data_IF_614115467955
#
_entry.id   IF_614115467955
#
_cell.length_a   1.000
_cell.length_b   1.000
_cell.length_c   1.000
_cell.angle_alpha   90.00
_cell.angle_beta   90.00
_cell.angle_gamma   90.00
#
_symmetry.space_group_name_H-M   'P 1'
#
loop_
_entity.id
_entity.type
_entity.pdbx_description
1 polymer ?
#
# COMPACT_ATOMS: atom_id res chain seq x y z
N UNK A 1 6.97 -27.96 -4.32
CA UNK A 1 5.45 -27.09 -3.99
C UNK A 1 5.15 -26.73 -5.04
N UNK A 2 3.48 -27.12 -5.18
CA UNK A 2 2.70 -27.51 -6.57
C UNK A 2 1.05 -26.32 -6.25
N UNK A 3 0.46 -26.42 -7.48
CA UNK A 3 -1.21 -26.15 -6.97
C UNK A 3 -1.80 -26.62 -6.16
N UNK A 4 -3.32 -26.39 -5.38
CA UNK A 4 -4.49 -26.68 -4.38
C UNK A 4 -5.37 -26.00 -5.44
N UNK A 5 -6.26 -27.42 -5.60
CA UNK A 5 -7.69 -26.69 -5.99
C UNK A 5 -8.31 -27.68 -4.77
N UNK A 6 -9.49 -26.21 -4.61
CA UNK A 6 -10.45 -26.57 -3.53
C UNK A 6 -11.76 -26.73 -4.23
N UNK A 7 -12.14 -28.18 -4.45
CA UNK A 7 -13.73 -28.12 -4.88
C UNK A 7 -14.91 -27.28 -4.13
N UNK A 8 -14.86 -27.12 -3.47
CA UNK A 8 -15.84 -26.35 -2.43
C UNK A 8 -15.43 -24.96 -1.57
N UNK A 9 -15.99 -24.16 -0.60
CA UNK A 9 -15.96 -23.49 -0.26
C UNK A 9 -14.66 -23.86 1.01
N UNK A 10 -13.87 -22.75 1.07
CA UNK A 10 -12.72 -22.59 2.90
C UNK A 10 -13.54 -21.10 3.56
N UNK A 11 -13.91 -21.73 4.63
CA UNK A 11 -14.46 -21.01 5.20
C UNK A 11 -13.59 -20.62 6.72
N UNK A 12 -14.67 -20.22 8.08
CA UNK A 12 -13.96 -19.11 8.38
C UNK A 12 -12.79 -19.43 9.46
N UNK A 13 -11.21 -19.30 10.08
CA UNK A 13 -10.69 -19.80 10.27
C UNK A 13 -9.49 -20.86 9.14
N UNK A 14 -10.16 -20.79 8.18
CA UNK A 14 -9.30 -21.90 7.41
C UNK A 14 -7.76 -21.20 6.48
N UNK A 15 -6.70 -21.41 6.27
CA UNK A 15 -6.33 -20.81 5.82
C UNK A 15 -5.52 -22.06 4.67
N UNK A 16 -5.32 -21.65 3.53
CA UNK A 16 -5.10 -21.99 2.39
C UNK A 16 -4.29 -21.59 1.93
N UNK A 17 -2.64 -22.99 1.25
CA UNK A 17 -1.23 -22.33 0.81
C UNK A 17 -0.87 -23.26 -0.41
N UNK A 18 -0.39 -22.42 -1.12
CA UNK A 18 0.30 -23.24 -2.47
C UNK A 18 1.42 -22.62 -2.58
N UNK A 19 2.20 -23.00 -3.38
CA UNK A 19 3.94 -22.66 -3.71
C UNK A 19 3.39 -22.63 -5.38
N UNK A 20 2.40 -23.35 -5.90
CA UNK A 20 1.78 -22.45 -7.31
C UNK A 20 0.64 -21.60 -7.57
N UNK A 21 -0.49 -22.04 -7.97
CA UNK A 21 -1.80 -21.54 -8.35
C UNK A 21 -2.25 -21.90 -7.22
N UNK A 22 -3.64 -21.19 -6.83
CA UNK A 22 -4.60 -21.80 -6.04
C UNK A 22 -6.31 -21.36 -6.70
N UNK A 23 -6.99 -22.77 -7.01
CA UNK A 23 -8.43 -22.12 -7.61
C UNK A 23 -9.27 -22.94 -6.77
N UNK A 24 -10.18 -22.12 -6.03
CA UNK A 24 -11.09 -22.06 -5.03
C UNK A 24 -12.86 -22.24 -5.96
N UNK A 25 -13.33 -23.70 -5.91
CA UNK A 25 -14.70 -23.26 -6.51
C UNK A 25 -15.95 -22.90 -6.09
N UNK A 26 -15.64 -22.66 -5.01
CA UNK A 26 -16.95 -22.17 -3.49
C UNK A 26 -16.55 -20.78 -3.70
N UNK A 27 -17.56 -20.34 -2.22
CA UNK A 27 -16.75 -18.91 -1.87
C UNK A 27 -15.91 -19.15 -0.62
N UNK A 28 -15.08 -18.03 -0.37
CA UNK A 28 -14.26 -17.85 0.62
C UNK A 28 -14.76 -16.86 1.76
N UNK A 29 -14.67 -17.30 3.03
CA UNK A 29 -15.64 -16.53 3.93
C UNK A 29 -14.91 -16.37 5.47
N UNK A 30 -14.31 -15.17 5.66
CA UNK A 30 -13.36 -15.46 7.02
C UNK A 30 -11.92 -16.24 7.03
N UNK A 31 -11.28 -16.54 5.87
CA UNK A 31 -10.39 -16.96 5.45
C UNK A 31 -8.96 -16.47 4.82
N UNK A 32 -8.07 -17.21 4.58
CA UNK A 32 -6.92 -16.62 4.54
C UNK A 32 -6.57 -17.74 3.12
N UNK A 33 -6.29 -16.89 2.10
CA UNK A 33 -5.74 -17.69 0.84
C UNK A 33 -4.44 -17.12 0.61
N UNK A 34 -3.32 -18.26 0.34
CA UNK A 34 -1.97 -17.29 -0.16
C UNK A 34 -1.11 -18.36 -1.04
N UNK A 35 -1.02 -18.04 -2.55
CA UNK A 35 -0.58 -18.84 -3.40
C UNK A 35 0.97 -18.13 -3.90
N UNK A 36 1.67 -18.33 -4.43
CA UNK A 36 2.93 -17.93 -4.83
C UNK A 36 2.97 -17.47 -6.45
N UNK A 37 1.69 -18.49 -7.02
CA UNK A 37 1.45 -18.11 -8.42
C UNK A 37 0.30 -17.22 -8.20
N UNK A 38 -0.89 -17.81 -9.31
CA UNK A 38 -1.95 -17.14 -9.68
C UNK A 38 -2.97 -17.57 -8.41
N UNK A 39 -4.31 -16.72 -8.61
CA UNK A 39 -5.20 -16.94 -7.57
C UNK A 39 -6.51 -16.98 -8.54
N UNK A 40 -7.31 -18.29 -8.52
CA UNK A 40 -8.92 -17.95 -9.43
C UNK A 40 -9.70 -18.19 -8.24
N UNK A 41 -10.85 -17.21 -7.70
CA UNK A 41 -11.63 -18.08 -6.75
C UNK A 41 -12.89 -17.56 -7.89
N UNK A 42 -14.49 -18.63 -7.54
CA UNK A 42 -15.40 -18.60 -8.54
C UNK A 42 -16.53 -18.40 -7.79
N UNK A 43 -16.56 -17.95 -6.90
CA UNK A 43 -17.53 -17.74 -5.19
C UNK A 43 -17.02 -15.78 -5.26
N UNK A 44 -17.85 -15.56 -4.20
CA UNK A 44 -17.59 -14.79 -2.92
C UNK A 44 -16.68 -15.01 -2.08
N UNK A 45 -15.64 -13.71 -2.10
CA UNK A 45 -14.93 -13.58 -1.20
C UNK A 45 -15.02 -12.34 0.31
N UNK A 46 -15.27 -12.72 1.13
CA UNK A 46 -16.20 -12.40 2.45
C UNK A 46 -15.23 -12.15 3.77
N UNK A 47 -14.81 -10.49 4.13
CA UNK A 47 -14.26 -10.86 5.41
C UNK A 47 -12.98 -12.03 5.30
N UNK A 48 -12.04 -11.66 4.50
CA UNK A 48 -10.95 -12.49 3.88
C UNK A 48 -9.89 -11.91 3.38
N UNK A 49 -8.61 -12.61 3.66
CA UNK A 49 -7.40 -12.21 2.73
C UNK A 49 -6.80 -13.00 1.65
N UNK A 50 -6.49 -12.15 1.12
CA UNK A 50 -6.44 -12.88 -0.26
C UNK A 50 -5.05 -12.62 -0.95
N UNK A 51 -4.01 -13.74 -1.35
CA UNK A 51 -2.82 -12.98 -1.40
C UNK A 51 -2.19 -14.02 -2.64
N UNK A 52 -1.93 -13.45 -3.91
CA UNK A 52 -1.10 -13.98 -5.43
C UNK A 52 0.06 -13.57 -5.60
N UNK A 53 0.87 -14.25 -5.58
CA UNK A 53 2.01 -13.51 -5.61
C UNK A 53 3.24 -14.07 -4.32
N UNK A 54 2.54 -14.62 -3.57
CA UNK A 54 3.19 -14.69 -1.92
C UNK A 54 4.07 -14.08 -1.59
N UNK A 55 5.09 -14.34 -0.78
CA UNK A 55 5.72 -13.56 0.12
C UNK A 55 6.46 -12.02 -0.53
N UNK A 56 6.93 -12.66 -1.56
CA UNK A 56 7.53 -10.98 -2.64
C UNK A 56 6.22 -10.55 -2.91
N UNK A 57 5.13 -10.63 -3.23
CA UNK A 57 3.61 -9.75 -3.51
C UNK A 57 2.94 -8.54 -2.45
N UNK A 58 3.51 -9.52 -1.19
CA UNK A 58 2.95 -8.72 0.37
C UNK A 58 4.18 -7.44 0.29
N UNK A 59 5.53 -8.05 0.24
CA UNK A 59 6.51 -7.63 0.62
C UNK A 59 6.76 -6.36 -0.65
N UNK A 60 6.85 -6.54 -1.98
CA UNK A 60 6.58 -5.10 -2.43
C UNK A 60 5.56 -4.10 -2.29
N UNK A 61 4.13 -4.89 -1.92
CA UNK A 61 3.31 -4.02 -1.24
C UNK A 61 3.92 -3.24 0.27
N UNK A 62 5.29 -2.84 0.77
CA UNK A 62 5.90 -2.38 1.65
C UNK A 62 6.94 -1.28 0.99
N UNK A 63 7.26 -1.47 0.00
CA UNK A 63 8.04 -0.78 -0.87
C UNK A 63 7.54 0.84 -0.83
N UNK A 64 6.72 1.68 -1.27
CA UNK A 64 6.21 2.87 -0.73
C UNK A 64 6.43 2.90 0.38
N UNK A 65 6.42 2.95 1.45
CA UNK A 65 6.76 3.17 2.88
C UNK A 65 8.15 3.38 2.88
N UNK A 66 8.60 2.18 2.89
CA UNK A 66 10.27 1.88 2.85
C UNK A 66 10.83 2.91 2.03
N UNK A 67 10.01 3.35 0.65
CA UNK A 67 11.12 4.46 -0.26
C UNK A 67 10.77 5.40 0.42
N UNK A 68 9.29 6.10 0.91
CA UNK A 68 9.28 7.11 1.75
C UNK A 68 10.13 7.69 2.79
N UNK A 69 10.50 6.17 4.02
CA UNK A 69 11.22 6.33 5.00
C UNK A 69 12.83 6.53 4.53
N UNK A 70 13.52 6.12 3.17
CA UNK A 70 14.62 6.26 3.11
C UNK A 70 14.54 7.75 2.35
N UNK A 71 13.96 8.38 1.60
CA UNK A 71 13.75 9.79 1.16
C UNK A 71 13.86 10.93 2.55
N UNK A 72 13.03 10.76 3.39
CA UNK A 72 12.84 11.65 4.32
C UNK A 72 13.93 11.36 5.70
N UNK A 73 14.34 10.19 5.48
CA UNK A 73 15.24 10.12 6.59
C UNK A 73 16.74 10.06 5.91
N UNK A 74 16.97 10.50 5.10
CA UNK A 74 18.29 10.80 4.21
C UNK A 74 18.26 12.79 3.85
N UNK A 75 16.81 12.91 4.08
CA UNK A 75 16.67 14.53 4.18
C UNK A 75 16.90 14.86 5.40
N UNK A 76 16.05 14.27 6.70
CA UNK A 76 16.69 14.59 7.69
C UNK A 76 17.57 14.59 8.18
N UNK A 77 18.77 13.78 8.01
CA UNK A 77 20.05 13.94 8.05
C UNK A 77 20.84 14.93 7.54
N UNK A 78 20.52 15.61 6.46
CA UNK A 78 21.19 16.57 5.66
C UNK A 78 20.75 17.55 6.89
N UNK A 79 19.27 18.11 6.99
CA UNK A 79 18.72 19.15 7.91
C UNK A 79 19.39 19.21 9.30
N UNK A 80 19.65 17.78 9.94
CA UNK A 80 20.66 18.11 11.42
C UNK A 80 21.98 18.50 10.95
N UNK A 81 22.14 17.70 9.96
CA UNK A 81 23.33 18.44 9.75
C UNK A 81 24.12 19.45 9.67
N UNK A 82 23.24 20.21 8.74
CA UNK A 82 23.29 21.66 8.61
C UNK A 82 23.23 21.99 9.89
N UNK A 83 21.87 21.98 10.33
CA UNK A 83 21.55 22.74 11.85
C UNK A 83 22.66 22.80 13.21
N UNK A 84 23.46 21.29 12.89
CA UNK A 84 24.16 20.75 13.75
C UNK A 84 25.63 22.24 13.11
N UNK A 85 26.29 22.00 12.15
CA UNK A 85 27.13 22.66 11.51
C UNK A 85 27.12 24.48 12.04
N UNK A 86 25.55 24.83 11.79
CA UNK A 86 25.70 26.22 12.25
C UNK A 86 25.47 26.62 14.11
N UNK A 87 25.11 25.66 14.36
CA UNK A 87 25.11 25.46 16.00
C UNK A 87 26.70 25.10 16.60
N UNK A 88 27.30 24.05 15.90
CA UNK A 88 28.80 24.13 16.23
C UNK A 88 29.73 25.65 16.24
N UNK A 89 29.40 26.44 15.27
CA UNK A 89 30.01 27.80 15.15
C UNK A 89 29.50 28.91 16.25
N UNK A 90 28.53 28.32 17.02
CA UNK A 90 27.69 29.41 18.08
C UNK A 90 28.38 28.47 19.33
N UNK A 91 29.59 29.01 20.04
CA UNK A 91 29.91 28.11 21.22
C UNK A 91 28.87 27.79 22.36
N UNK A 92 28.73 26.50 22.54
CA UNK A 92 27.53 25.83 23.26
C UNK A 92 27.27 24.78 22.58
N UNK A 93 28.07 23.59 23.62
CA UNK A 93 27.40 22.19 23.66
C UNK A 93 26.33 22.05 23.93
N UNK A 94 25.45 21.07 22.96
CA UNK A 94 24.81 19.79 22.85
C UNK A 94 24.91 19.05 23.95
N UNK A 95 24.65 19.28 25.38
CA UNK A 95 24.73 18.63 26.18
C UNK A 95 23.70 17.66 26.22
N UNK A 96 22.93 17.48 25.42
CA UNK A 96 21.02 16.90 25.34
C UNK A 96 21.18 15.73 24.03
N UNK A 97 22.27 15.84 23.70
CA UNK A 97 21.73 14.91 22.18
C UNK A 97 21.09 15.75 21.43
N UNK A 98 21.10 14.98 20.56
CA UNK A 98 20.27 15.30 18.79
C UNK A 98 18.77 15.15 19.63
N UNK A 99 18.39 14.47 20.06
CA UNK A 99 17.15 14.07 20.58
C UNK A 99 15.65 15.10 20.89
N UNK A 100 15.91 16.22 21.35
CA UNK A 100 14.83 17.37 21.04
C UNK A 100 14.92 17.89 19.68
N UNK A 101 16.04 18.10 19.30
CA UNK A 101 16.27 18.94 17.57
C UNK A 101 15.03 17.97 16.66
N UNK A 102 15.01 16.53 16.80
CA UNK A 102 15.12 15.53 15.98
C UNK A 102 13.81 15.19 16.11
N UNK A 103 12.87 15.37 17.47
CA UNK A 103 11.74 15.48 17.95
C UNK A 103 10.68 16.56 17.26
N UNK A 104 11.34 18.01 17.21
CA UNK A 104 10.77 19.09 17.04
C UNK A 104 10.51 19.00 15.45
N UNK A 105 11.83 18.44 14.80
CA UNK A 105 11.63 18.10 13.14
C UNK A 105 10.40 17.16 12.48
N UNK A 106 10.19 16.01 13.83
CA UNK A 106 9.62 14.79 13.23
C UNK A 106 7.78 15.41 13.68
N UNK A 107 7.43 16.30 14.57
CA UNK A 107 6.17 16.77 15.11
C UNK A 107 5.99 18.10 13.98
N UNK A 108 6.75 18.49 13.18
CA UNK A 108 7.28 19.67 11.93
C UNK A 108 7.25 18.80 10.61
N UNK A 109 8.59 19.15 9.67
CA UNK A 109 8.11 18.67 8.57
C UNK A 109 8.39 17.38 8.15
N UNK A 110 8.68 16.86 9.63
CA UNK A 110 8.69 15.45 9.15
C UNK A 110 7.87 14.01 9.52
N UNK A 111 6.70 14.74 9.80
CA UNK A 111 5.65 14.31 10.76
C UNK A 111 5.41 12.80 9.58
N UNK A 112 5.48 13.12 8.43
CA UNK A 112 4.83 11.88 7.68
C UNK A 112 6.01 10.61 7.55
N UNK A 113 6.94 10.62 8.19
CA UNK A 113 7.66 9.49 9.13
C UNK A 113 7.13 8.70 9.66
N UNK A 114 6.39 9.29 10.71
CA UNK A 114 5.77 8.80 11.63
C UNK A 114 4.48 7.59 11.38
N UNK A 115 3.74 8.50 9.92
CA UNK A 115 2.80 7.71 9.44
C UNK A 115 3.18 6.68 8.37
N UNK A 116 4.39 6.46 7.87
CA UNK A 116 5.08 6.01 6.72
C UNK A 116 5.38 4.26 8.07
N UNK A 117 5.83 4.94 9.16
CA UNK A 117 6.27 3.21 10.32
C UNK A 117 4.63 2.72 10.25
N UNK A 118 4.11 3.76 10.95
CA UNK A 118 2.62 3.21 11.06
C UNK A 118 1.92 2.39 10.39
N UNK A 119 1.86 2.81 9.00
CA UNK A 119 1.13 2.17 7.99
C UNK A 119 2.04 0.64 7.70
N UNK A 120 3.40 0.87 7.03
CA UNK A 120 4.26 -0.53 7.59
C UNK A 120 4.05 -1.52 8.40
N UNK A 121 3.49 -1.31 9.65
CA UNK A 121 3.32 -2.06 10.89
C UNK A 121 1.26 -2.41 10.65
N UNK A 122 0.94 -1.78 10.58
CA UNK A 122 -0.49 -2.51 9.73
C UNK A 122 -0.65 -3.19 8.94
N UNK A 123 0.39 -3.20 7.92
CA UNK A 123 0.49 -3.99 6.51
C UNK A 123 0.83 -5.21 7.27
N UNK A 124 2.39 -4.96 8.09
CA UNK A 124 2.92 -6.40 8.64
C UNK A 124 1.84 -7.46 9.29
N UNK A 125 1.39 -6.53 10.21
CA UNK A 125 -0.12 -7.06 11.20
C UNK A 125 -1.32 -7.75 10.53
N UNK A 126 -1.26 -7.75 9.54
CA UNK A 126 -2.23 -8.06 8.45
C UNK A 126 -1.53 -9.82 7.77
N UNK A 127 -0.44 -10.28 8.10
CA UNK A 127 0.23 -11.25 7.51
C UNK A 127 0.88 -12.11 8.91
N UNK A 128 1.60 -13.18 9.06
CA UNK A 128 1.83 -13.79 9.93
C UNK A 128 3.47 -13.74 9.99
N UNK A 129 3.76 -13.70 11.26
CA UNK A 129 5.33 -12.80 11.58
C UNK A 129 6.39 -14.08 10.70
N UNK A 130 5.94 -15.64 10.67
CA UNK A 130 6.80 -16.35 10.10
C UNK A 130 6.88 -16.00 8.47
N UNK A 131 6.47 -15.65 7.99
CA UNK A 131 6.69 -14.83 6.49
C UNK A 131 7.48 -13.19 6.52
N UNK A 132 8.14 -12.88 7.69
CA UNK A 132 8.72 -12.12 7.37
C UNK A 132 9.93 -12.33 7.55
N UNK A 133 11.19 -11.76 6.81
CA UNK A 133 12.90 -12.16 7.50
C UNK A 133 13.02 -11.36 8.66
N UNK A 134 13.46 -11.94 9.82
CA UNK A 134 14.66 -11.12 10.76
C UNK A 134 15.16 -9.46 10.84
N UNK A 135 15.04 -9.48 9.82
CA UNK A 135 15.77 -8.00 9.31
C UNK A 135 14.57 -7.08 9.04
N UNK A 136 13.44 -7.37 8.40
CA UNK A 136 12.36 -6.73 8.95
C UNK A 136 11.54 -6.13 9.76
N UNK A 137 11.43 -7.26 10.61
CA UNK A 137 11.09 -6.67 11.85
C UNK A 137 11.93 -6.52 13.21
N UNK A 138 12.97 -6.57 12.72
CA UNK A 138 14.71 -5.75 13.17
C UNK A 138 14.40 -4.21 13.12
N UNK A 139 14.58 -3.90 11.75
CA UNK A 139 13.97 -2.39 11.21
C UNK A 139 13.00 -2.00 11.91
N UNK A 140 11.72 -2.49 11.98
CA UNK A 140 10.76 -1.86 12.29
C UNK A 140 10.17 -1.17 14.04
N UNK A 141 10.96 -2.57 14.33
CA UNK A 141 11.20 -1.92 15.73
C UNK A 141 12.48 -0.75 16.18
N UNK A 142 13.65 -0.46 15.38
CA UNK A 142 14.70 0.48 15.28
C UNK A 142 13.71 1.66 14.80
N UNK A 143 13.35 1.60 13.99
CA UNK A 143 12.35 2.59 13.53
C UNK A 143 11.39 3.55 14.36
N UNK A 144 11.10 2.41 14.74
CA UNK A 144 9.53 2.96 16.11
C UNK A 144 10.52 3.62 17.26
N UNK A 145 11.26 3.10 17.34
CA UNK A 145 12.42 3.45 19.08
C UNK A 145 12.98 4.77 17.85
N UNK A 146 13.31 5.37 17.52
CA UNK A 146 14.10 6.44 16.67
C UNK A 146 13.06 7.72 16.08
N UNK A 147 12.30 6.85 15.48
CA UNK A 147 10.81 8.34 15.06
C UNK A 147 9.65 8.25 16.13
N UNK A 148 9.52 7.24 17.21
CA UNK A 148 8.42 6.95 17.78
C UNK A 148 8.44 7.36 19.26
N UNK A 149 8.88 6.67 19.94
CA UNK A 149 8.59 6.93 21.55
C UNK A 149 9.96 7.53 22.32
N UNK A 150 11.03 6.69 21.42
CA UNK A 150 12.22 7.09 22.43
C UNK A 150 13.01 8.26 21.39
N UNK A 151 12.73 8.77 20.45
CA UNK A 151 13.19 10.22 19.73
C UNK A 151 14.25 10.62 20.79
N UNK A 152 13.40 11.05 22.03
CA UNK A 152 14.34 12.18 23.06
C UNK A 152 15.66 11.83 23.57
N UNK A 153 15.96 9.84 23.59
CA UNK A 153 16.89 9.66 23.75
C UNK A 153 17.66 9.35 22.89
N UNK A 154 17.64 9.82 21.85
CA UNK A 154 18.72 9.99 20.75
C UNK A 154 19.48 10.62 21.24
N UNK A 155 21.24 10.25 20.76
CA UNK A 155 22.52 11.24 21.38
C UNK A 155 22.72 11.50 20.20
N UNK A 156 23.14 10.82 18.99
CA UNK A 156 23.93 10.95 17.92
C UNK A 156 22.96 11.32 17.04
N UNK A 157 23.75 11.90 15.53
CA UNK A 157 23.35 11.68 14.15
C UNK A 157 23.46 10.07 13.26
N UNK A 158 24.40 9.52 14.11
CA UNK A 158 24.79 8.09 14.02
C UNK A 158 23.25 6.99 13.76
N UNK A 159 22.72 7.35 14.65
CA UNK A 159 21.52 6.48 14.87
C UNK A 159 20.52 6.65 13.76
N UNK A 160 20.37 8.17 13.34
CA UNK A 160 19.42 8.01 12.24
C UNK A 160 19.90 7.28 11.20
N UNK A 161 21.74 7.79 10.77
CA UNK A 161 22.04 7.73 9.78
C UNK A 161 22.14 5.85 9.89
N UNK A 162 22.15 5.17 10.53
CA UNK A 162 22.16 3.69 10.84
C UNK A 162 20.56 3.06 9.99
N UNK A 163 19.82 3.78 10.54
CA UNK A 163 18.51 3.18 10.44
C UNK A 163 18.49 4.38 8.85
N UNK A 164 18.65 5.13 8.34
CA UNK A 164 18.61 5.14 7.07
C UNK A 164 19.26 4.36 5.82
N UNK A 165 20.49 3.83 6.82
CA UNK A 165 21.21 2.90 5.44
C UNK A 165 20.65 1.33 6.02
N UNK A 166 19.93 1.12 6.85
CA UNK A 166 19.25 -0.04 6.90
C UNK A 166 17.81 0.35 6.31
N UNK A 167 17.07 0.90 6.26
CA UNK A 167 16.03 1.49 5.01
C UNK A 167 16.41 1.21 3.41
N UNK A 168 17.63 1.65 3.41
CA UNK A 168 17.96 1.63 1.82
C UNK A 168 18.47 0.14 1.71
N UNK A 169 19.21 -0.21 2.50
CA UNK A 169 19.37 -2.19 2.39
C UNK A 169 18.23 -2.76 2.60
N UNK A 170 17.56 -2.86 3.32
CA UNK A 170 15.95 -2.97 2.86
C UNK A 170 15.80 -2.59 1.50
N UNK A 171 15.39 -1.74 1.23
CA UNK A 171 14.53 -1.19 -0.15
C UNK A 171 15.35 -1.88 -1.61
N UNK A 172 16.70 -1.93 -1.57
CA UNK A 172 17.39 -2.90 -2.37
C UNK A 172 17.25 -4.06 -2.71
N UNK A 173 17.30 -4.59 -1.16
CA UNK A 173 16.56 -6.21 -1.23
C UNK A 173 15.47 -6.25 -1.49
N UNK A 174 14.33 -5.44 -1.66
CA UNK A 174 12.86 -5.51 -2.29
C UNK A 174 12.86 -5.20 -3.29
N UNK A 175 14.12 -4.69 -4.44
CA UNK A 175 13.89 -4.04 -5.69
C UNK A 175 14.56 -5.17 -6.49
N UNK A 176 15.42 -5.97 -6.08
CA UNK A 176 16.38 -6.83 -7.08
C UNK A 176 15.58 -8.05 -7.32
N UNK A 177 14.66 -8.50 -7.12
CA UNK A 177 13.68 -9.43 -7.77
C UNK A 177 12.50 -8.98 -8.30
N UNK A 178 12.29 -8.98 -9.92
CA UNK A 178 11.08 -9.46 -10.52
C UNK A 178 10.41 -10.15 -9.85
N UNK A 179 9.50 -10.00 -9.22
CA UNK A 179 8.28 -11.02 -8.65
C UNK A 179 7.66 -11.56 -10.22
N UNK A 180 7.56 -12.31 -10.16
CA UNK A 180 6.67 -12.96 -11.38
C UNK A 180 5.27 -12.26 -11.08
N UNK A 181 4.36 -12.12 -12.37
CA UNK A 181 3.41 -11.72 -11.87
C UNK A 181 2.34 -13.07 -11.42
N UNK A 182 1.56 -12.37 -10.66
CA UNK A 182 0.60 -13.64 -10.38
C UNK A 182 -0.42 -12.88 -10.01
N UNK A 183 -1.53 -13.11 -10.80
CA UNK A 183 -3.01 -12.63 -11.03
C UNK A 183 -4.23 -12.96 -10.30
N UNK A 184 -5.01 -12.01 -9.14
CA UNK A 184 -6.30 -12.42 -8.97
C UNK A 184 -7.32 -12.60 -9.95
N UNK A 185 -8.45 -12.97 -10.14
CA UNK A 185 -9.59 -13.37 -10.02
C UNK A 185 -10.38 -13.49 -9.28
N UNK A 186 -11.17 -12.84 -8.60
CA UNK A 186 -12.66 -13.12 -7.87
C UNK A 186 -13.96 -12.64 -8.12
N UNK A 187 -15.22 -12.96 -7.83
CA UNK A 187 -16.23 -12.76 -8.10
C UNK A 187 -16.78 -11.41 -7.58
N UNK A 188 -17.41 -11.63 -6.44
CA UNK A 188 -17.88 -10.34 -5.36
C UNK A 188 -17.16 -10.24 -4.59
N UNK A 189 -16.52 -9.40 -4.08
CA UNK A 189 -15.74 -9.10 -2.48
C UNK A 189 -16.69 -7.96 -1.37
N UNK A 190 -16.36 -8.84 -0.17
CA UNK A 190 -17.11 -7.73 0.89
C UNK A 190 -16.11 -8.08 2.26
N UNK A 191 -15.27 -6.87 3.02
CA UNK A 191 -14.93 -6.44 4.14
C UNK A 191 -13.90 -7.79 3.84
N UNK A 192 -13.22 -7.12 2.92
CA UNK A 192 -12.25 -8.37 2.20
C UNK A 192 -10.46 -7.38 1.57
N UNK A 193 -9.57 -8.06 1.85
CA UNK A 193 -7.91 -7.45 1.73
C UNK A 193 -7.94 -8.67 0.55
N UNK A 194 -7.24 -7.87 -0.87
CA UNK A 194 -7.09 -8.58 -2.62
C UNK A 194 -5.51 -8.26 -2.18
N UNK A 195 -4.82 -8.84 -2.33
CA UNK A 195 -3.17 -8.59 -2.93
C UNK A 195 -2.46 -9.35 -4.50
N UNK A 196 -2.00 -8.25 -5.18
CA UNK A 196 -1.56 -9.59 -6.14
C UNK A 196 -0.35 -8.98 -6.75
N UNK A 197 0.80 -9.66 -7.25
CA UNK A 197 1.79 -8.95 -8.25
C UNK A 197 1.11 -8.33 -9.55
N UNK A 198 0.16 -9.10 -9.87
CA UNK A 198 -0.01 -9.36 -11.40
C UNK A 198 -1.54 -8.37 -11.59
N UNK A 199 -2.07 -8.62 -12.37
CA UNK A 199 -3.71 -7.96 -12.46
C UNK A 199 -4.31 -8.33 -11.45
N UNK A 200 -5.37 -7.83 -10.51
CA UNK A 200 -6.75 -8.47 -10.08
C UNK A 200 -7.81 -7.83 -10.80
N UNK A 201 -8.75 -8.39 -11.17
CA UNK A 201 -9.87 -8.74 -12.18
C UNK A 201 -11.49 -9.30 -11.34
N UNK A 202 -12.20 -8.22 -11.16
CA UNK A 202 -13.47 -8.56 -9.79
C UNK A 202 -14.49 -8.60 -11.17
N UNK A 203 -14.96 -9.74 -11.56
CA UNK A 203 -15.93 -10.10 -12.65
C UNK A 203 -17.41 -10.05 -11.76
N UNK A 204 -17.87 -9.97 -10.43
CA UNK A 204 -19.35 -10.45 -10.02
C UNK A 204 -19.86 -9.24 -9.90
N UNK A 205 -20.55 -8.51 -9.10
CA UNK A 205 -21.64 -7.47 -9.05
C UNK A 205 -20.63 -6.13 -7.94
N UNK A 206 -19.35 -6.50 -7.88
CA UNK A 206 -18.62 -5.64 -6.84
C UNK A 206 -17.85 -5.61 -5.57
N UNK A 207 -17.13 -4.56 -5.28
CA UNK A 207 -16.63 -4.61 -4.00
C UNK A 207 -16.95 -3.38 -2.66
N UNK A 208 -16.88 -4.01 -1.94
CA UNK A 208 -17.97 -3.71 -0.45
C UNK A 208 -16.71 -3.27 0.28
N UNK A 209 -16.43 -2.31 1.15
CA UNK A 209 -16.23 -2.03 2.34
C UNK A 209 -14.31 -2.64 1.89
N UNK A 210 -13.72 -2.75 0.94
CA UNK A 210 -12.68 -3.62 0.89
C UNK A 210 -11.14 -3.26 0.22
N UNK A 211 -10.25 -3.33 0.55
CA UNK A 211 -8.74 -3.04 -0.02
C UNK A 211 -8.12 -3.91 -1.40
N UNK A 212 -7.75 -3.25 -2.39
CA UNK A 212 -7.23 -3.97 -3.20
C UNK A 212 -5.74 -3.11 -3.92
N UNK A 213 -4.95 -4.64 -3.87
CA UNK A 213 -3.30 -4.32 -4.14
C UNK A 213 -3.04 -4.66 -5.34
N UNK A 214 -2.84 -4.38 -6.44
CA UNK A 214 -2.24 -5.32 -7.41
C UNK A 214 -1.03 -3.67 -7.95
N UNK A 215 0.22 -5.01 -8.48
CA UNK A 215 1.38 -4.73 -8.88
C UNK A 215 1.12 -3.97 -10.22
N UNK A 216 -0.13 -4.65 -10.79
CA UNK A 216 -0.30 -4.03 -12.52
C UNK A 216 -1.85 -3.28 -12.38
N UNK A 217 -2.89 -3.90 -13.48
CA UNK A 217 -4.16 -3.41 -13.36
C UNK A 217 -4.78 -4.07 -12.47
N UNK A 218 -5.92 -3.05 -11.58
CA UNK A 218 -7.39 -3.66 -11.84
C UNK A 218 -8.32 -3.37 -12.00
N UNK A 219 -9.31 -4.20 -12.64
CA UNK A 219 -10.56 -4.05 -13.63
C UNK A 219 -11.62 -4.48 -12.39
N UNK A 220 -12.34 -3.70 -12.49
CA UNK A 220 -13.95 -4.18 -11.05
C UNK A 220 -14.79 -3.36 -12.41
N UNK A 221 -15.53 -4.84 -13.13
CA UNK A 221 -16.92 -4.46 -13.79
C UNK A 221 -18.20 -4.02 -12.91
N UNK A 222 -18.45 -4.60 -12.00
CA UNK A 222 -19.19 -3.88 -10.56
C UNK A 222 -18.75 -2.51 -10.04
N UNK A 223 -19.85 -2.15 -8.83
CA UNK A 223 -19.64 -1.20 -8.45
C UNK A 223 -18.49 -1.49 -7.37
N UNK A 224 -17.79 -0.59 -7.11
CA UNK A 224 -16.44 -0.25 -5.96
C UNK A 224 -17.01 0.74 -4.88
N UNK A 225 -17.43 0.73 -3.83
CA UNK A 225 -18.47 1.06 -2.74
C UNK A 225 -17.42 1.31 -1.40
N UNK A 226 -16.70 2.08 -0.57
CA UNK A 226 -15.80 1.84 0.54
C UNK A 226 -14.87 1.26 0.11
N UNK A 227 -13.56 2.08 0.63
CA UNK A 227 -12.55 1.01 0.84
C UNK A 227 -11.38 1.64 -0.37
N UNK A 228 -10.44 0.80 -0.88
CA UNK A 228 -9.35 1.62 -1.40
C UNK A 228 -8.36 0.68 -2.39
N UNK A 229 -8.76 0.64 -4.07
CA UNK A 229 -7.65 0.39 -5.02
C UNK A 229 -6.29 1.05 -4.99
N UNK A 230 -5.80 0.11 -5.45
CA UNK A 230 -3.78 0.63 -4.85
C UNK A 230 -3.51 -0.45 -6.60
N UNK A 231 -3.23 0.57 -7.49
CA UNK A 231 -2.74 -0.25 -8.65
C UNK A 231 -1.66 -0.01 -9.19
N UNK A 232 -0.65 -0.63 -9.99
CA UNK A 232 1.01 0.14 -10.49
C UNK A 232 0.48 0.53 -11.77
N UNK A 233 -0.82 0.02 -12.55
CA UNK A 233 -0.95 0.17 -13.93
C UNK A 233 -2.73 1.07 -13.65
N UNK A 234 -2.91 0.78 -14.91
CA UNK A 234 -4.71 1.27 -15.21
C UNK A 234 -5.53 0.61 -14.04
N UNK A 235 -6.58 1.45 -14.19
CA UNK A 235 -8.04 0.64 -13.14
C UNK A 235 -8.80 1.07 -13.86
N UNK A 236 -9.74 0.42 -13.74
CA UNK A 236 -11.16 0.43 -14.56
C UNK A 236 -12.14 -0.07 -13.42
N UNK A 237 -12.79 0.88 -13.79
CA UNK A 237 -14.23 0.14 -12.22
C UNK A 237 -16.23 1.06 -13.17
N UNK A 238 -16.93 -0.19 -13.32
CA UNK A 238 -18.11 0.40 -13.31
C UNK A 238 -18.63 1.24 -13.10
N UNK A 239 -18.92 1.02 -11.72
CA UNK A 239 -19.67 2.45 -10.75
C UNK A 239 -18.12 2.88 -9.30
N UNK A 240 -17.89 4.04 -9.36
CA UNK A 240 -17.58 4.43 -7.96
C UNK A 240 -18.11 5.14 -7.17
N UNK A 241 -17.96 4.67 -5.47
CA UNK A 241 -18.71 5.74 -4.93
C UNK A 241 -20.16 5.36 -4.42
N UNK A 242 -20.74 5.94 -3.47
CA UNK A 242 -22.25 5.99 -3.45
C UNK A 242 -22.69 6.97 -2.87
N UNK A 243 -24.13 7.08 -3.28
CA UNK A 243 -25.07 8.46 -3.07
C UNK A 243 -25.41 8.73 -1.70
N UNK A 244 -24.80 7.80 -0.80
CA UNK A 244 -24.13 8.07 0.80
C UNK A 244 -23.40 8.29 1.39
N UNK A 245 -22.35 8.97 0.40
CA UNK A 245 -20.82 9.70 0.56
C UNK A 245 -19.95 9.15 0.97
N UNK A 246 -19.99 7.33 0.77
CA UNK A 246 -18.86 6.53 1.16
C UNK A 246 -17.53 6.67 0.39
N UNK A 247 -16.39 6.90 1.62
CA UNK A 247 -15.25 7.65 1.05
C UNK A 247 -14.05 6.45 0.44
N UNK A 248 -14.46 6.08 -1.22
CA UNK A 248 -13.63 5.54 -1.57
C UNK A 248 -12.52 6.00 -2.53
N UNK A 249 -11.36 5.39 -2.64
CA UNK A 249 -10.62 6.02 -3.07
C UNK A 249 -9.80 5.08 -4.17
N UNK A 250 -9.02 5.44 -5.47
CA UNK A 250 -8.22 5.05 -6.12
C UNK A 250 -6.99 5.75 -6.22
N UNK A 251 -6.21 5.34 -6.47
CA UNK A 251 -4.37 5.34 -6.23
C UNK A 251 -3.93 4.54 -7.13
N UNK A 252 -3.10 5.11 -7.87
CA UNK A 252 -2.25 4.86 -9.38
C UNK A 252 -0.82 5.32 -9.74
N UNK A 253 0.07 4.48 -10.10
CA UNK A 253 1.22 5.38 -10.91
C UNK A 253 0.80 6.14 -11.60
N UNK A 254 2.04 7.13 -11.53
CA UNK A 254 1.79 8.71 -12.55
C UNK A 254 1.84 8.19 -14.72
N UNK A 255 2.03 6.48 -14.70
CA UNK A 255 1.45 7.00 -16.00
C UNK A 255 0.50 5.68 -16.38
N UNK A 256 -0.42 5.56 -15.32
CA UNK A 256 -1.66 4.86 -15.15
C UNK A 256 -3.02 5.90 -16.17
N UNK A 257 -4.14 5.47 -16.38
CA UNK A 257 -4.89 5.40 -16.71
C UNK A 257 -5.87 5.07 -15.69
N UNK A 258 -7.20 6.04 -15.38
CA UNK A 258 -8.33 5.71 -14.42
C UNK A 258 -9.86 5.48 -15.18
N UNK A 259 -10.22 4.67 -15.38
CA UNK A 259 -11.37 4.83 -16.39
C UNK A 259 -12.58 4.50 -15.37
N UNK A 260 -13.78 5.11 -15.45
CA UNK A 260 -14.95 4.84 -14.51
C UNK A 260 -16.41 5.01 -15.32
N UNK A 261 -17.00 3.94 -15.25
CA UNK A 261 -18.38 4.55 -16.40
C UNK A 261 -19.37 5.43 -15.63
N UNK A 262 -19.57 5.07 -14.42
CA UNK A 262 -20.00 6.23 -13.45
C UNK A 262 -19.20 6.47 -12.06
N UNK A 263 -19.21 7.48 -12.20
CA UNK A 263 -18.72 8.14 -10.08
C UNK A 263 -19.89 8.92 -9.72
N UNK A 264 -19.85 8.44 -8.37
CA UNK A 264 -20.70 9.59 -7.43
C UNK A 264 -19.96 10.48 -6.78
N UNK A 265 -20.64 11.40 -6.40
CA UNK A 265 -19.43 12.79 -5.90
C UNK A 265 -19.07 12.25 -4.42
N UNK A 266 -17.97 12.48 -4.07
CA UNK A 266 -17.24 12.33 -2.74
C UNK A 266 -16.24 11.33 -3.25
N UNK A 267 -16.16 10.39 -4.08
CA UNK A 267 -14.96 9.58 -4.90
C UNK A 267 -13.74 10.25 -4.85
N UNK A 268 -12.63 9.47 -4.99
CA UNK A 268 -11.24 10.47 -5.10
C UNK A 268 -10.55 9.46 -5.73
N UNK A 269 -9.71 9.66 -6.81
CA UNK A 269 -8.70 9.49 -7.63
C UNK A 269 -7.38 9.96 -7.25
N UNK A 270 -6.37 9.32 -7.50
CA UNK A 270 -5.14 9.28 -7.16
C UNK A 270 -4.30 9.19 -8.22
N UNK A 271 -3.38 10.40 -9.06
CA UNK A 271 -2.64 9.58 -9.96
C UNK A 271 -1.41 10.42 -9.84
N UNK A 272 0.17 9.41 -9.27
CA UNK A 272 0.91 10.30 -8.74
C UNK A 272 0.34 10.64 -7.71
N UNK A 273 1.22 12.35 -7.86
CA UNK A 273 0.67 13.39 -6.26
C UNK A 273 -0.53 14.15 -6.72
N UNK A 274 -1.05 13.82 -7.80
CA UNK A 274 -2.27 14.60 -8.42
C UNK A 274 -3.58 13.72 -7.68
N UNK A 275 -4.35 14.42 -7.32
CA UNK A 275 -5.90 14.15 -6.22
C UNK A 275 -6.36 14.85 -7.20
N UNK A 276 -7.60 14.20 -7.25
CA UNK A 276 -8.75 14.48 -8.34
C UNK A 276 -10.05 13.94 -7.55
N UNK A 277 -10.96 14.81 -7.11
CA UNK A 277 -11.90 14.91 -6.25
C UNK A 277 -13.56 14.83 -7.06
N UNK A 278 -14.58 13.61 -7.56
CA UNK A 278 -15.80 14.03 -7.93
C UNK A 278 -16.39 15.35 -7.04
N UNK A 279 -16.97 16.57 -7.36
CA UNK A 279 -17.84 17.30 -6.78
C UNK A 279 -19.78 17.13 -7.16
N UNK A 280 -19.49 16.07 -7.66
CA UNK A 280 -20.94 15.83 -8.79
C UNK A 280 -20.47 14.39 -9.27
N UNK A 281 -21.98 13.87 -9.58
CA UNK A 281 -22.02 12.64 -10.21
C UNK A 281 -21.69 13.12 -11.55
N UNK A 282 -20.51 12.04 -11.92
CA UNK A 282 -20.22 11.46 -13.93
C UNK A 282 -20.07 10.54 -14.09
N UNK A 283 -20.35 10.44 -15.47
CA UNK A 283 -20.64 9.28 -16.33
C UNK A 283 -19.25 9.25 -17.18
N UNK A 284 -18.91 8.07 -17.83
CA UNK A 284 -17.95 7.93 -18.97
C UNK A 284 -16.22 8.74 -18.52
N UNK A 285 -16.02 8.95 -17.06
CA UNK A 285 -14.86 9.32 -16.82
C UNK A 285 -13.76 8.73 -17.48
N UNK A 286 -12.66 9.38 -17.85
CA UNK A 286 -11.08 9.29 -18.21
C UNK A 286 -10.50 10.26 -17.32
N UNK A 287 -9.59 9.90 -16.65
CA UNK A 287 -8.54 10.60 -16.08
C UNK A 287 -7.15 10.17 -15.70
N UNK A 288 -5.86 10.99 -16.07
CA UNK A 288 -4.97 10.51 -16.79
C UNK A 288 -3.76 11.61 -16.06
N UNK A 289 -2.59 11.66 -16.13
CA UNK A 289 -1.56 12.70 -16.35
C UNK A 289 -0.90 13.01 -17.92
N UNK A 290 -0.98 13.96 -18.13
CA UNK A 290 0.04 14.69 -19.41
C UNK A 290 1.49 14.30 -19.38
N UNK A 291 2.30 14.49 -20.21
CA UNK A 291 3.65 14.21 -20.51
C UNK A 291 4.25 15.72 -19.28
N UNK A 292 3.61 16.55 -19.12
CA UNK A 292 3.64 17.46 -18.12
C UNK A 292 3.37 17.74 -16.65
N UNK A 293 2.80 16.24 -16.06
CA UNK A 293 2.50 15.38 -15.44
C UNK A 293 1.49 16.25 -14.58
N UNK A 294 0.41 17.06 -15.60
CA UNK A 294 -0.67 17.33 -15.51
C UNK A 294 -2.31 16.78 -15.13
N UNK A 295 -2.62 16.52 -14.15
CA UNK A 295 -4.25 15.89 -14.23
C UNK A 295 -4.86 16.54 -15.44
N UNK A 296 -5.59 15.31 -16.36
CA UNK A 296 -6.40 15.58 -17.86
C UNK A 296 -7.69 14.55 -17.16
N UNK A 297 -8.65 15.53 -17.62
CA UNK A 297 -10.21 14.62 -17.08
C UNK A 297 -10.98 14.68 -18.57
N UNK A 298 -11.59 13.85 -18.29
CA UNK A 298 -13.04 13.98 -19.61
C UNK A 298 -14.19 12.71 -19.04
N UNK A 299 -14.97 13.82 -18.59
CA UNK A 299 -16.26 13.43 -17.94
C UNK A 299 -17.69 14.10 -18.84
N UNK A 300 -18.87 13.21 -18.35
CA UNK A 300 -19.71 13.98 -18.68
C UNK A 300 -20.84 14.17 -17.63
N UNK A 301 -21.44 14.94 -17.43
CA UNK A 301 -22.18 15.52 -15.72
C UNK A 301 -23.48 14.58 -15.87
N UNK A 302 -23.37 13.95 -15.11
CA UNK A 302 -24.23 12.51 -14.85
C UNK A 302 -26.30 12.99 -14.74
#
# INVERSE_FOLDING_TARGET
>A
KGDVVVSNNVEEGMRVEAGGNIRVSGLVSGAEIQAAGSILIRGNILASVVVAGGIPAFLQGLLPQIQTLVEGLEEMIIVIGQLLGHMRLKQGHLKWGIGPLLKSLLEGKFNYLLSAINTLKEQCGTVSPELFGESLEEFLREAERILGHSTLAIQTLYEVETLAKKAKELMQFLSVSPTPASDLIGSSILNSTLIATGDVKIVGSGCYNSRIKAGKKVTVTGVFRGGEIEAGGDVYIGEIGSPGGCATRVITATEAVITVEFAFENASLLIGSQLYRFDRDEKSVRVWLDKEGKLQFKGIPA
#
